data_IF_162121273302
#
_entry.id   IF_162121273302
#
_cell.length_a   1.000
_cell.length_b   1.000
_cell.length_c   1.000
_cell.angle_alpha   90.00
_cell.angle_beta   90.00
_cell.angle_gamma   90.00
#
_symmetry.space_group_name_H-M   'P 1'
#
loop_
_entity.id
_entity.type
_entity.pdbx_description
1 polymer ?
#
# COMPACT_ATOMS: atom_id res chain seq x y z
N UNK A 1 -5.64 16.72 -9.36
CA UNK A 1 -5.11 15.53 -9.26
C UNK A 1 -3.63 15.16 -8.14
N UNK A 2 -3.91 14.71 -6.99
CA UNK A 2 -2.89 14.44 -6.18
C UNK A 2 -1.44 14.36 -6.66
N UNK A 3 -0.65 14.79 -6.35
CA UNK A 3 1.00 14.79 -7.18
C UNK A 3 1.69 13.57 -6.42
N UNK A 4 2.20 12.65 -7.40
CA UNK A 4 2.59 11.18 -7.41
C UNK A 4 4.09 11.56 -5.94
N UNK A 5 3.62 10.72 -5.33
CA UNK A 5 5.34 10.33 -4.31
C UNK A 5 6.01 10.12 -4.61
N UNK A 6 7.24 10.51 -4.42
CA UNK A 6 8.44 9.98 -4.51
C UNK A 6 8.75 9.00 -3.65
N UNK A 7 10.22 7.71 -4.05
CA UNK A 7 10.23 6.42 -3.80
C UNK A 7 11.80 6.70 -3.58
N UNK A 8 12.65 6.73 -3.13
CA UNK A 8 14.10 6.21 -2.59
C UNK A 8 14.58 5.27 -2.08
N UNK A 9 15.12 4.51 -2.64
CA UNK A 9 16.08 3.03 -1.55
C UNK A 9 17.44 3.95 -0.68
N UNK A 10 17.13 3.72 0.62
CA UNK A 10 18.82 3.97 0.82
C UNK A 10 20.03 3.07 1.03
N UNK A 11 21.81 3.53 0.66
CA UNK A 11 22.04 1.81 0.58
C UNK A 11 21.67 1.10 2.05
N UNK A 12 21.15 0.54 2.96
CA UNK A 12 20.67 -0.01 3.71
C UNK A 12 19.37 -0.97 3.28
N UNK A 13 18.88 -0.91 1.56
CA UNK A 13 17.94 -1.26 0.89
C UNK A 13 16.43 -0.95 1.62
N UNK A 14 16.66 -0.03 2.38
CA UNK A 14 15.30 0.20 2.81
C UNK A 14 14.59 1.01 1.72
N UNK A 15 13.18 1.45 1.93
CA UNK A 15 12.13 2.48 0.58
C UNK A 15 12.05 3.11 1.81
N UNK A 16 11.98 4.99 1.38
CA UNK A 16 12.05 5.69 1.73
C UNK A 16 10.86 6.71 0.91
N UNK A 17 9.90 7.61 1.61
CA UNK A 17 9.21 8.89 0.95
C UNK A 17 8.79 9.86 2.32
N UNK A 18 8.08 10.62 1.67
CA UNK A 18 8.24 12.09 2.68
C UNK A 18 7.52 11.58 3.73
N UNK A 19 6.84 10.41 3.92
CA UNK A 19 6.03 10.14 5.26
C UNK A 19 7.08 8.99 6.35
N UNK A 20 7.95 9.17 5.61
CA UNK A 20 9.61 7.95 6.86
C UNK A 20 9.27 6.88 5.35
N UNK A 21 10.42 5.70 6.40
CA UNK A 21 10.66 4.33 6.23
C UNK A 21 9.45 3.66 6.08
N UNK A 22 9.15 2.99 4.86
CA UNK A 22 8.82 1.83 4.45
C UNK A 22 8.97 -0.15 5.04
N UNK A 23 8.67 -0.13 6.47
CA UNK A 23 9.16 -1.34 6.93
C UNK A 23 8.32 -2.37 6.69
N UNK A 24 7.44 -2.27 6.90
CA UNK A 24 6.34 -3.45 6.11
C UNK A 24 5.48 -3.28 4.98
N UNK A 25 6.10 -2.71 3.73
CA UNK A 25 5.41 -2.42 2.61
C UNK A 25 4.60 -3.34 1.99
N UNK A 26 4.78 -5.02 2.16
CA UNK A 26 3.89 -5.92 2.20
C UNK A 26 3.22 -6.34 2.98
N UNK A 27 2.21 -5.61 4.03
CA UNK A 27 2.00 -6.05 5.01
C UNK A 27 1.56 -7.35 5.11
N UNK A 28 2.06 -7.95 6.49
CA UNK A 28 1.34 -9.33 6.64
C UNK A 28 1.11 -9.48 8.11
N UNK A 29 -0.36 -9.80 8.23
CA UNK A 29 -1.01 -9.83 9.38
C UNK A 29 -1.07 -11.27 10.59
N UNK A 30 -0.54 -12.16 9.43
CA UNK A 30 -0.35 -13.18 9.81
C UNK A 30 1.52 -13.16 11.07
N UNK A 31 1.82 -12.39 10.89
CA UNK A 31 3.73 -12.25 11.24
C UNK A 31 3.43 -11.20 12.19
N UNK A 32 2.25 -10.19 12.00
CA UNK A 32 2.40 -9.28 13.30
C UNK A 32 3.23 -8.00 12.20
N UNK A 33 3.52 -7.88 10.86
CA UNK A 33 4.20 -7.05 10.23
C UNK A 33 3.36 -6.15 9.37
N UNK A 34 3.16 -5.32 10.18
CA UNK A 34 1.96 -3.92 9.90
C UNK A 34 2.77 -2.60 9.99
N UNK A 35 2.64 -2.57 8.60
CA UNK A 35 3.61 -0.58 8.71
C UNK A 35 2.12 -0.11 8.51
N UNK A 36 2.84 1.34 9.25
CA UNK A 36 1.98 2.88 8.82
C UNK A 36 2.01 2.72 7.12
N UNK A 37 2.73 2.69 6.44
CA UNK A 37 3.05 2.76 4.94
C UNK A 37 2.87 1.29 4.30
N UNK A 38 2.38 1.29 3.23
CA UNK A 38 2.22 0.20 2.40
C UNK A 38 2.63 0.20 0.97
N UNK A 39 2.77 -0.49 0.15
CA UNK A 39 3.56 -0.49 -1.12
C UNK A 39 1.99 -1.61 -1.88
N UNK A 40 1.30 -0.76 -2.73
CA UNK A 40 0.40 -1.63 -3.74
C UNK A 40 1.04 -1.75 -4.95
N UNK A 41 1.47 -2.55 -5.98
CA UNK A 41 1.81 -2.39 -7.17
C UNK A 41 0.46 -1.96 -8.01
N UNK A 42 0.24 -0.96 -8.72
CA UNK A 42 -1.00 -0.73 -9.86
C UNK A 42 -1.65 -1.65 -10.60
N UNK A 43 -0.91 -3.01 -11.15
CA UNK A 43 -1.89 -3.82 -11.29
C UNK A 43 -2.09 -4.81 -10.29
N UNK A 44 -1.81 -4.97 -8.95
CA UNK A 44 -2.74 -5.61 -7.74
C UNK A 44 -3.86 -4.75 -7.33
N UNK A 45 -3.77 -3.87 -7.62
CA UNK A 45 -4.82 -2.76 -7.35
C UNK A 45 -6.19 -2.57 -8.00
N UNK A 46 -5.55 -2.87 -9.42
CA UNK A 46 -6.34 -2.87 -10.92
C UNK A 46 -7.54 -4.18 -10.38
N UNK A 47 -6.33 -5.12 -9.65
CA UNK A 47 -7.30 -6.70 -9.57
C UNK A 47 -8.39 -6.62 -8.13
N UNK A 48 -7.93 -5.88 -7.00
CA UNK A 48 -8.82 -5.50 -5.82
C UNK A 48 -9.79 -4.46 -6.58
N UNK A 49 -9.85 -3.65 -7.46
CA UNK A 49 -10.67 -2.77 -7.65
C UNK A 49 -12.04 -3.27 -8.44
N UNK A 50 -11.47 -4.89 -9.15
CA UNK A 50 -12.86 -5.98 -9.62
C UNK A 50 -13.72 -6.86 -8.66
N UNK A 51 -12.71 -6.86 -7.31
CA UNK A 51 -13.40 -7.65 -5.89
C UNK A 51 -12.15 -7.42 -4.99
N UNK A 52 -12.75 -8.34 -3.77
CA UNK A 52 -11.88 -8.75 -2.74
C UNK A 52 -11.28 -9.62 -3.15
N UNK A 53 -9.53 -9.75 -2.61
CA UNK A 53 -8.53 -11.43 -2.89
C UNK A 53 -8.80 -12.04 -1.28
N UNK A 54 -9.54 -13.26 -1.64
CA UNK A 54 -9.50 -13.77 -0.43
C UNK A 54 -7.69 -14.72 0.28
N UNK A 55 -7.78 -14.59 1.10
CA UNK A 55 -6.69 -15.32 1.39
C UNK A 55 -6.79 -16.39 2.81
N UNK A 56 -5.74 -17.35 3.37
CA UNK A 56 -6.14 -17.73 4.48
C UNK A 56 -6.39 -16.85 5.95
N UNK A 57 -8.14 -17.30 6.55
CA UNK A 57 -8.38 -16.16 7.67
C UNK A 57 -8.56 -14.58 6.71
N UNK A 58 -8.53 -14.35 5.93
CA UNK A 58 -8.16 -12.91 5.78
C UNK A 58 -8.73 -12.40 4.19
N UNK A 59 -8.84 -11.00 4.17
CA UNK A 59 -9.37 -10.34 2.91
C UNK A 59 -8.58 -9.26 2.67
N UNK A 60 -8.21 -9.33 1.65
CA UNK A 60 -7.57 -8.00 0.92
C UNK A 60 -8.66 -7.36 -0.21
N UNK A 61 -8.86 -6.05 0.29
CA UNK A 61 -9.71 -5.32 -0.49
C UNK A 61 -9.99 -3.44 -0.46
N UNK A 62 -10.62 -2.63 -1.19
CA UNK A 62 -10.55 -1.91 -1.87
C UNK A 62 -11.78 -0.63 -1.67
N UNK A 63 -11.81 0.03 -1.07
CA UNK A 63 -13.61 0.94 -1.18
C UNK A 63 -12.16 2.22 -2.10
N UNK A 64 -13.34 2.76 -2.72
CA UNK A 64 -13.22 4.46 -3.52
C UNK A 64 -14.40 5.31 -2.94
N UNK A 65 -13.71 6.36 -2.65
CA UNK A 65 -14.89 7.49 -2.08
C UNK A 65 -13.99 8.91 -3.00
N UNK A 66 -15.03 8.91 -3.99
CA UNK A 66 -14.45 10.13 -4.95
C UNK A 66 -14.04 9.87 -5.64
N UNK A 67 -12.37 10.38 -5.41
CA UNK A 67 -10.98 10.24 -5.97
C UNK A 67 -10.22 9.75 -5.04
N UNK A 68 -10.76 9.22 -3.85
CA UNK A 68 -9.87 8.36 -3.10
C UNK A 68 -9.80 7.24 -3.06
N UNK A 69 -9.13 6.24 -2.83
CA UNK A 69 -8.67 5.02 -2.89
C UNK A 69 -8.41 4.28 -1.49
N UNK A 70 -8.91 3.26 -0.63
CA UNK A 70 -8.46 2.72 0.35
C UNK A 70 -8.53 1.42 0.42
N UNK A 71 -7.26 0.58 0.56
CA UNK A 71 -6.72 -0.42 1.01
C UNK A 71 -7.49 -0.80 2.07
N UNK A 72 -8.02 -2.29 2.50
CA UNK A 72 -7.90 -2.75 3.68
C UNK A 72 -7.03 -4.19 3.45
N UNK A 73 -7.07 -4.53 4.91
CA UNK A 73 -6.48 -5.70 4.78
C UNK A 73 -7.28 -5.97 6.33
N UNK A 74 -8.26 -7.14 5.92
CA UNK A 74 -9.04 -7.75 7.24
C UNK A 74 -8.16 -9.31 7.60
N UNK A 75 -8.02 -9.28 8.88
CA UNK A 75 -7.24 -11.12 9.39
C UNK A 75 -7.48 -10.86 10.84
N UNK A 76 -8.96 -12.21 10.91
CA UNK A 76 -9.01 -12.68 12.16
C UNK A 76 -9.97 -11.29 13.12
N UNK A 77 -10.89 -10.86 12.10
CA UNK A 77 -11.83 -9.72 12.40
C UNK A 77 -11.25 -8.35 13.10
N UNK A 78 -9.58 -7.68 11.99
CA UNK A 78 -9.09 -7.03 12.70
C UNK A 78 -8.91 -6.43 10.89
N UNK A 79 -8.99 -4.68 11.14
CA UNK A 79 -9.16 -4.41 9.85
C UNK A 79 -7.65 -3.05 10.01
N UNK A 80 -6.92 -3.20 9.28
CA UNK A 80 -6.22 -1.64 8.66
C UNK A 80 -6.53 -1.45 7.28
N UNK A 81 -6.35 -0.29 7.34
CA UNK A 81 -6.63 0.85 6.29
C UNK A 81 -5.88 1.35 5.86
N UNK A 82 -5.62 1.64 4.57
CA UNK A 82 -4.20 2.97 3.76
C UNK A 82 -4.89 3.45 2.42
N UNK A 83 -4.92 4.79 2.58
CA UNK A 83 -5.35 6.03 1.96
C UNK A 83 -4.02 5.81 0.87
N UNK A 84 -4.63 5.18 -0.47
CA UNK A 84 -3.35 5.03 -1.73
C UNK A 84 -2.99 6.07 -2.51
N UNK A 85 -1.66 6.82 -2.35
CA UNK A 85 -1.47 7.67 -3.65
C UNK A 85 -0.79 6.73 -4.85
N UNK A 86 -0.72 7.91 -5.93
CA UNK A 86 0.15 7.36 -6.75
C UNK A 86 1.13 7.55 -6.17
N UNK A 87 2.42 6.51 -6.74
CA UNK A 87 4.10 6.66 -6.39
C UNK A 87 4.86 6.50 -7.57
N UNK A 88 6.16 7.15 -7.47
CA UNK A 88 7.42 6.43 -8.17
C UNK A 88 8.48 6.81 -7.95
N UNK A 89 9.53 5.40 -8.10
CA UNK A 89 10.94 5.38 -7.89
C UNK A 89 11.99 6.88 -8.48
N UNK A 90 12.48 7.17 -7.49
CA UNK A 90 13.18 8.02 -8.10
C UNK A 90 14.36 7.59 -9.00
N UNK A 91 14.73 6.63 -9.31
CA UNK A 91 15.66 5.97 -9.95
C UNK A 91 14.89 5.92 -11.48
N UNK A 92 13.66 5.88 -11.26
CA UNK A 92 12.56 5.66 -12.53
C UNK A 92 12.46 4.33 -12.87
N UNK A 93 12.83 3.14 -12.20
CA UNK A 93 13.62 1.12 -12.57
C UNK A 93 12.45 0.72 -12.35
N UNK A 94 11.24 1.17 -11.14
CA UNK A 94 10.76 0.44 -10.63
C UNK A 94 9.24 0.50 -11.69
N UNK A 95 8.11 -0.20 -11.01
CA UNK A 95 6.62 -0.22 -11.95
C UNK A 95 5.93 0.49 -11.48
N UNK A 96 4.64 0.84 -11.88
CA UNK A 96 3.89 1.64 -11.67
C UNK A 96 3.57 1.46 -10.20
N UNK A 97 3.52 1.87 -9.13
CA UNK A 97 2.96 1.60 -7.65
C UNK A 97 2.39 2.54 -7.11
N UNK A 98 1.64 2.20 -6.12
CA UNK A 98 1.11 3.09 -5.20
C UNK A 98 1.78 3.27 -4.08
N UNK A 99 1.84 4.38 -3.02
CA UNK A 99 1.83 4.18 -1.89
C UNK A 99 0.62 4.25 -0.76
N UNK A 100 0.23 3.62 -0.05
CA UNK A 100 -0.60 3.62 1.24
C UNK A 100 -0.06 4.54 2.77
N UNK A 101 -0.71 4.88 2.93
CA UNK A 101 -0.75 5.72 4.37
C UNK A 101 -2.48 5.42 5.30
N UNK A 102 -1.47 5.07 6.33
CA UNK A 102 -2.82 4.94 7.06
C UNK A 102 -3.57 6.85 7.35
N UNK A 103 -5.29 6.92 7.43
CA UNK A 103 -6.17 7.46 7.03
C UNK A 103 -5.60 8.95 8.29
N UNK A 104 -5.71 10.25 7.81
CA UNK A 104 -5.81 11.11 9.17
C UNK A 104 -7.31 11.37 9.39
#
# INVERSE_FOLDING_TARGET
MTKPVALRFDDGGLVWCKWGAVKHGNPRPDRGEIGHLMLIPARYLRELLKGSREWPHGTHSVTVDGRRVFAHHDYHGQRWTWELFPAYFTDNLGPPICIGRWPD
#
